data_IF_208322030966
#
_entry.id   IF_208322030966
#
_cell.length_a   1.000
_cell.length_b   1.000
_cell.length_c   1.000
_cell.angle_alpha   90.00
_cell.angle_beta   90.00
_cell.angle_gamma   90.00
#
_symmetry.space_group_name_H-M   'P 1'
#
loop_
_entity.id
_entity.type
_entity.pdbx_description
1 polymer ?
#
# COMPACT_ATOMS: atom_id res chain seq x y z
N UNK A 1 7.95 -36.28 1.48
CA UNK A 1 8.39 -35.76 0.29
C UNK A 1 7.12 -34.59 -0.03
N UNK A 2 6.94 -33.15 0.04
CA UNK A 2 5.57 -32.64 -0.65
C UNK A 2 5.50 -32.65 -1.87
N UNK A 3 5.08 -33.12 -2.92
CA UNK A 3 5.08 -32.84 -3.93
C UNK A 3 4.04 -32.07 -4.39
N UNK A 4 4.41 -31.22 -4.86
CA UNK A 4 3.52 -29.82 -5.68
C UNK A 4 2.89 -30.08 -6.83
N UNK A 5 1.24 -30.64 -6.67
CA UNK A 5 0.35 -30.91 -7.38
C UNK A 5 0.03 -29.97 -8.12
N UNK A 6 0.24 -30.25 -9.48
CA UNK A 6 -0.73 -29.00 -10.23
C UNK A 6 0.45 -28.22 -11.04
N UNK A 7 1.65 -28.57 -10.34
CA UNK A 7 2.97 -27.98 -11.34
C UNK A 7 3.58 -28.19 -13.28
N UNK A 8 2.13 -29.39 -13.59
CA UNK A 8 2.09 -28.98 -14.70
C UNK A 8 1.15 -28.43 -15.64
N UNK A 9 0.87 -27.76 -14.83
CA UNK A 9 -0.32 -26.53 -15.09
C UNK A 9 0.43 -25.11 -14.51
N UNK A 10 1.16 -25.01 -14.01
CA UNK A 10 1.92 -23.75 -13.27
C UNK A 10 2.80 -23.22 -14.51
N UNK A 11 2.76 -21.58 -14.62
CA UNK A 11 3.24 -20.91 -15.50
C UNK A 11 4.55 -21.90 -15.74
N UNK A 12 5.65 -21.40 -16.03
CA UNK A 12 6.68 -21.73 -17.01
C UNK A 12 7.57 -20.63 -16.04
N UNK A 13 8.76 -20.81 -15.24
CA UNK A 13 9.43 -19.97 -15.35
C UNK A 13 10.51 -19.69 -16.13
N UNK A 14 10.63 -17.97 -16.67
CA UNK A 14 11.56 -17.80 -17.39
C UNK A 14 12.58 -16.91 -16.78
N UNK A 15 13.85 -17.23 -17.42
CA UNK A 15 15.03 -16.38 -16.44
C UNK A 15 15.76 -15.58 -17.59
N UNK A 16 15.18 -16.17 -18.89
CA UNK A 16 15.88 -15.25 -20.03
C UNK A 16 15.23 -13.88 -20.07
N UNK A 17 15.61 -12.81 -20.39
CA UNK A 17 15.78 -11.30 -20.19
C UNK A 17 15.25 -10.85 -21.85
N UNK A 18 15.22 -11.59 -22.81
CA UNK A 18 14.55 -11.47 -24.10
C UNK A 18 12.65 -12.23 -24.09
N UNK A 19 12.67 -13.22 -23.46
CA UNK A 19 11.58 -13.86 -23.09
C UNK A 19 10.60 -13.19 -22.26
N UNK A 20 11.22 -11.74 -21.50
CA UNK A 20 10.20 -11.10 -20.73
C UNK A 20 9.82 -10.05 -21.32
N UNK A 21 9.99 -9.50 -22.84
CA UNK A 21 9.26 -8.85 -23.64
C UNK A 21 8.05 -9.56 -24.39
N UNK A 22 7.93 -10.85 -24.28
CA UNK A 22 6.74 -11.51 -24.89
C UNK A 22 5.43 -11.58 -24.59
N UNK A 23 4.70 -11.44 -25.31
CA UNK A 23 3.52 -11.34 -25.24
C UNK A 23 2.80 -12.41 -24.03
N UNK A 24 1.87 -12.15 -23.17
CA UNK A 24 1.27 -13.15 -21.83
C UNK A 24 2.84 -13.80 -20.75
N UNK A 25 3.86 -13.23 -21.20
CA UNK A 25 5.18 -13.56 -19.65
C UNK A 25 4.48 -12.38 -18.93
N UNK A 26 4.45 -12.70 -17.58
CA UNK A 26 4.11 -12.24 -16.23
C UNK A 26 5.58 -11.66 -15.48
N UNK A 27 5.64 -10.52 -15.56
CA UNK A 27 7.04 -9.48 -15.12
C UNK A 27 6.59 -9.08 -13.60
N UNK A 28 7.49 -8.73 -13.01
CA UNK A 28 7.10 -7.63 -12.09
C UNK A 28 6.58 -7.02 -11.86
N UNK A 29 7.06 -6.03 -13.33
CA UNK A 29 5.70 -4.63 -14.18
C UNK A 29 4.67 -5.16 -13.79
N UNK A 30 3.97 -6.14 -13.93
CA UNK A 30 2.33 -6.58 -14.01
C UNK A 30 2.19 -6.56 -12.56
N UNK A 31 3.39 -6.37 -11.22
CA UNK A 31 2.43 -6.88 -9.99
C UNK A 31 3.19 -4.88 -9.37
N UNK A 32 1.25 -4.81 -9.16
CA UNK A 32 0.85 -3.82 -8.42
C UNK A 32 1.23 -3.45 -6.59
N UNK A 33 1.38 -4.65 -6.26
CA UNK A 33 1.69 -4.65 -4.52
C UNK A 33 2.06 -6.40 -4.19
N UNK A 34 2.18 -6.80 -3.68
CA UNK A 34 2.59 -7.56 -2.71
C UNK A 34 1.85 -7.93 -1.20
N UNK A 35 1.30 -8.78 -0.94
CA UNK A 35 0.41 -9.20 0.61
C UNK A 35 0.91 -10.29 0.90
N UNK A 36 1.55 -10.54 2.11
CA UNK A 36 2.10 -11.39 3.15
C UNK A 36 1.64 -11.36 4.14
N UNK A 37 1.67 -12.81 5.06
CA UNK A 37 1.63 -12.78 6.71
C UNK A 37 2.93 -11.89 7.26
N UNK A 38 2.61 -11.36 8.40
CA UNK A 38 3.67 -10.36 8.75
C UNK A 38 5.13 -11.61 9.48
N UNK A 39 6.33 -10.76 9.61
CA UNK A 39 6.97 -11.79 9.43
C UNK A 39 7.58 -12.59 8.23
N UNK A 40 6.70 -12.84 7.46
CA UNK A 40 7.47 -13.49 6.23
C UNK A 40 8.01 -13.01 5.41
N UNK A 41 9.78 -13.53 5.78
CA UNK A 41 10.49 -12.70 4.98
C UNK A 41 11.36 -14.06 3.58
N UNK A 42 11.17 -13.85 2.01
CA UNK A 42 11.43 -14.88 1.58
C UNK A 42 12.35 -13.74 0.32
N UNK A 43 12.50 -14.72 -0.81
CA UNK A 43 12.25 -13.69 -2.41
C UNK A 43 11.27 -13.06 -2.88
N UNK A 44 10.05 -13.66 -3.14
CA UNK A 44 9.24 -12.15 -3.26
C UNK A 44 9.27 -10.95 -2.73
N UNK A 45 9.54 -11.41 -1.47
CA UNK A 45 9.21 -10.06 -0.21
C UNK A 45 10.65 -9.12 -1.22
N UNK A 46 12.19 -9.78 -0.99
CA UNK A 46 13.12 -9.39 -0.99
C UNK A 46 13.45 -8.12 -2.55
N UNK A 47 12.56 -9.22 -3.23
CA UNK A 47 12.45 -8.86 -5.11
C UNK A 47 11.43 -7.39 -4.49
N UNK A 48 10.03 -7.45 -4.82
CA UNK A 48 9.09 -6.44 -3.85
C UNK A 48 10.35 -5.00 -2.96
N UNK A 49 10.77 -5.14 -2.18
CA UNK A 49 11.68 -4.25 -1.50
C UNK A 49 12.80 -3.70 -3.08
N UNK A 50 13.16 -4.39 -2.97
CA UNK A 50 14.55 -4.28 -4.32
C UNK A 50 13.63 -3.29 -5.96
N UNK A 51 12.65 -4.14 -6.04
CA UNK A 51 11.78 -3.18 -7.24
C UNK A 51 10.33 -2.02 -6.69
N UNK A 52 10.76 -1.88 -5.28
CA UNK A 52 9.80 -0.32 -5.01
C UNK A 52 8.19 -1.07 -5.08
N UNK A 53 8.17 -2.40 -5.24
CA UNK A 53 6.72 -2.92 -4.63
C UNK A 53 6.36 -2.90 -3.77
N UNK A 54 5.31 -2.12 -3.40
CA UNK A 54 4.55 -2.04 -2.27
C UNK A 54 4.38 -3.32 -1.49
N UNK A 55 4.21 -3.25 -0.24
CA UNK A 55 4.20 -4.87 0.42
C UNK A 55 3.09 -4.61 1.97
N UNK A 56 2.03 -5.00 1.72
CA UNK A 56 1.06 -5.25 2.85
C UNK A 56 1.12 -5.86 3.59
N UNK A 57 1.53 -6.29 5.01
CA UNK A 57 1.78 -7.08 5.87
C UNK A 57 0.97 -6.94 6.57
N UNK A 58 0.17 -8.46 6.60
CA UNK A 58 -1.21 -8.95 7.72
C UNK A 58 -0.93 -9.20 9.53
N UNK A 59 -0.92 -9.02 9.86
CA UNK A 59 -0.80 -9.05 11.54
C UNK A 59 -1.23 -10.60 11.92
N UNK A 60 -2.78 -10.80 11.55
CA UNK A 60 -3.57 -11.63 11.94
C UNK A 60 -3.15 -12.82 11.40
N UNK A 61 -2.61 -13.13 10.20
CA UNK A 61 -2.09 -14.47 10.02
C UNK A 61 -0.45 -14.27 10.69
N UNK A 62 -0.74 -15.45 11.51
CA UNK A 62 0.50 -16.08 11.92
C UNK A 62 1.66 -16.64 11.39
N UNK A 63 2.74 -17.06 11.22
CA UNK A 63 3.31 -17.88 10.96
C UNK A 63 4.74 -18.30 11.95
N UNK A 64 5.75 -19.07 11.52
CA UNK A 64 6.93 -19.67 12.44
C UNK A 64 8.06 -18.65 12.41
N UNK A 65 7.96 -17.85 11.43
CA UNK A 65 8.89 -16.88 11.36
C UNK A 65 8.99 -16.08 12.02
N UNK A 66 10.03 -15.44 12.59
CA UNK A 66 10.02 -14.54 13.53
C UNK A 66 10.76 -13.26 12.82
N UNK A 67 10.64 -12.67 11.90
CA UNK A 67 11.35 -11.38 11.35
C UNK A 67 10.73 -10.34 12.08
N UNK A 68 11.50 -9.21 11.89
CA UNK A 68 10.89 -7.50 11.73
C UNK A 68 10.98 -7.35 10.69
N UNK A 69 9.85 -7.13 9.82
CA UNK A 69 9.66 -6.30 8.48
C UNK A 69 9.90 -4.34 8.67
N UNK A 70 10.61 -4.53 9.74
CA UNK A 70 10.71 -2.71 9.84
C UNK A 70 11.82 -2.52 9.58
N UNK A 71 13.04 -3.45 10.31
CA UNK A 71 14.33 -3.20 9.89
C UNK A 71 14.88 -3.21 8.62
N UNK A 72 14.10 -3.68 7.91
CA UNK A 72 14.82 -3.28 6.04
C UNK A 72 14.93 -2.27 6.11
N UNK A 73 15.38 -1.58 4.60
CA UNK A 73 15.31 -0.30 4.07
C UNK A 73 14.53 -0.14 3.37
N UNK A 74 12.93 -0.08 3.45
CA UNK A 74 11.68 0.14 2.77
C UNK A 74 11.96 1.48 2.06
N UNK A 75 11.25 1.92 1.48
CA UNK A 75 10.92 2.81 0.80
C UNK A 75 10.12 3.78 1.25
N UNK A 76 9.64 5.29 1.76
CA UNK A 76 8.77 5.63 1.83
C UNK A 76 7.48 5.22 1.47
N UNK A 77 6.48 4.57 2.35
CA UNK A 77 5.06 4.53 2.25
C UNK A 77 5.45 3.26 1.11
N UNK A 78 6.23 2.18 1.14
CA UNK A 78 6.29 0.73 0.54
C UNK A 78 5.89 -0.07 1.42
N UNK A 79 6.03 -0.30 2.39
CA UNK A 79 5.83 -1.21 3.64
C UNK A 79 4.31 -0.43 4.32
N UNK A 80 3.33 -1.25 3.72
CA UNK A 80 1.98 -1.22 4.76
C UNK A 80 1.82 -2.10 6.07
N UNK A 81 2.32 -2.11 7.22
CA UNK A 81 1.34 -3.21 7.85
C UNK A 81 -0.05 -2.98 8.74
N UNK A 82 -1.39 -3.86 8.49
CA UNK A 82 -2.18 -4.00 8.67
C UNK A 82 -2.71 -5.25 9.74
N UNK A 83 -3.66 -5.02 10.17
CA UNK A 83 -4.14 -5.98 11.57
C UNK A 83 -4.86 -7.31 10.60
N UNK A 84 -5.20 -7.26 10.04
CA UNK A 84 -6.00 -8.55 9.16
C UNK A 84 -6.78 -8.15 7.73
N UNK A 85 -6.65 -9.05 6.70
CA UNK A 85 -6.85 -9.11 5.34
C UNK A 85 -8.31 -8.10 5.36
N UNK A 86 -8.98 -7.54 5.88
CA UNK A 86 -10.22 -6.72 5.81
C UNK A 86 -9.29 -5.09 5.43
N UNK A 87 -8.66 -5.21 6.07
CA UNK A 87 -7.67 -3.88 6.00
C UNK A 87 -6.92 -3.46 5.01
N UNK A 88 -6.05 -4.82 4.80
CA UNK A 88 -5.35 -5.46 3.77
C UNK A 88 -5.95 -4.77 2.13
N UNK A 89 -7.38 -5.22 2.25
CA UNK A 89 -8.80 -4.87 1.12
C UNK A 89 -8.11 -3.24 1.04
N UNK A 90 -8.81 -2.79 2.36
CA UNK A 90 -8.97 -1.25 2.23
C UNK A 90 -7.73 -1.15 1.37
N UNK A 91 -6.46 -0.98 2.30
CA UNK A 91 -4.96 -0.29 1.38
C UNK A 91 -5.18 -0.71 0.14
N UNK A 92 -5.28 -2.10 -0.34
CA UNK A 92 -5.28 -2.31 -1.78
C UNK A 92 -5.97 -1.01 -2.96
N UNK A 93 -7.18 -1.05 -1.94
CA UNK A 93 -8.40 -0.24 -2.67
C UNK A 93 -7.54 1.53 -2.91
N UNK A 94 -7.18 1.84 -1.45
CA UNK A 94 -6.52 3.28 -1.62
C UNK A 94 -5.14 3.61 -2.46
N UNK A 95 -4.71 2.47 -2.91
CA UNK A 95 -3.62 2.04 -3.65
C UNK A 95 -3.85 2.01 -5.22
N UNK A 96 -4.87 1.51 -5.46
CA UNK A 96 -5.57 1.43 -6.73
C UNK A 96 -6.68 2.70 -6.71
N UNK A 97 -6.62 3.55 -6.24
CA UNK A 97 -7.15 4.99 -6.47
C UNK A 97 -6.58 5.80 -6.59
N UNK A 98 -4.69 5.70 -6.06
CA UNK A 98 -4.02 6.51 -6.29
C UNK A 98 -3.84 7.71 -5.00
N UNK A 99 -4.84 7.23 -3.70
CA UNK A 99 -4.82 7.67 -2.03
C UNK A 99 -3.78 7.06 -1.40
N UNK A 100 -3.28 7.86 -0.69
CA UNK A 100 -2.14 7.82 0.30
C UNK A 100 -3.19 6.79 1.85
N UNK A 101 -3.05 5.64 1.98
CA UNK A 101 -3.71 4.71 2.97
C UNK A 101 -3.91 5.89 3.73
N UNK A 102 -2.87 6.04 4.54
CA UNK A 102 -2.73 7.02 5.85
C UNK A 102 -4.14 8.44 5.64
N UNK A 103 -4.16 8.81 4.62
CA UNK A 103 -5.17 9.98 4.85
C UNK A 103 -6.70 9.10 4.91
N UNK A 104 -7.02 8.19 4.82
CA UNK A 104 -8.30 7.22 4.95
C UNK A 104 -8.34 6.71 6.25
N UNK A 105 -7.41 7.13 6.87
CA UNK A 105 -7.25 6.20 8.23
C UNK A 105 -7.96 7.70 9.43
N UNK A 106 -8.56 7.42 10.47
CA UNK A 106 -9.53 8.00 11.63
C UNK A 106 -8.97 7.83 12.86
N UNK A 107 -8.74 8.51 13.79
CA UNK A 107 -8.88 9.93 13.83
C UNK A 107 -7.75 10.69 12.82
N UNK A 108 -7.90 11.84 12.41
CA UNK A 108 -6.70 12.29 11.39
C UNK A 108 -5.74 12.97 12.56
N UNK A 109 -4.42 13.05 12.15
CA UNK A 109 -3.76 13.28 13.03
C UNK A 109 -4.11 15.30 12.97
N UNK A 110 -3.69 15.94 13.71
CA UNK A 110 -3.53 17.35 13.98
C UNK A 110 -3.08 18.11 13.00
N UNK A 111 -4.09 18.71 11.93
CA UNK A 111 -3.23 19.78 11.37
C UNK A 111 -2.29 20.66 11.64
N UNK A 112 -1.27 21.03 10.95
CA UNK A 112 -0.64 22.49 11.32
C UNK A 112 -1.02 23.31 11.00
N UNK A 113 -1.30 24.51 12.06
CA UNK A 113 -2.33 25.91 11.68
C UNK A 113 -0.73 26.74 11.61
N UNK A 114 -0.47 26.97 10.43
CA UNK A 114 0.09 28.49 10.47
C UNK A 114 -0.73 29.65 10.55
N UNK A 115 -0.66 30.23 11.76
CA UNK A 115 -0.92 31.51 11.42
C UNK A 115 -0.86 32.55 11.07
N UNK A 116 -1.05 32.65 9.66
CA UNK A 116 -0.76 33.99 8.63
C UNK A 116 -1.49 35.58 9.64
N UNK A 117 -0.61 36.41 10.12
CA UNK A 117 -1.10 37.54 10.51
C UNK A 117 -1.55 38.41 9.67
N UNK A 118 -2.70 38.41 8.98
CA UNK A 118 -3.15 39.12 8.17
C UNK A 118 -3.80 40.13 8.68
N UNK A 119 -3.43 41.37 8.93
CA UNK A 119 -3.78 42.57 9.42
C UNK A 119 -5.05 42.94 8.23
N UNK A 120 -6.32 42.59 9.13
CA UNK A 120 -7.59 43.14 7.97
C UNK A 120 -7.38 44.27 7.61
N UNK A 121 -7.31 44.28 6.70
CA UNK A 121 -7.21 45.71 5.86
C UNK A 121 -9.07 45.58 5.65
N UNK A 122 -9.72 46.42 5.93
CA UNK A 122 -10.83 46.94 5.62
C UNK A 122 -11.72 46.07 4.44
N UNK A 123 -11.92 45.76 4.27
CA UNK A 123 -13.22 45.00 3.15
C UNK A 123 -14.68 44.34 3.86
N UNK A 124 -15.16 45.39 4.33
CA UNK A 124 -17.17 45.21 4.31
C UNK A 124 -17.12 44.51 3.50
N UNK A 125 -17.40 43.21 2.90
CA UNK A 125 -18.52 42.15 2.60
C UNK A 125 -19.00 41.65 3.13
N UNK A 126 -20.30 41.63 3.77
CA UNK A 126 -21.06 40.59 4.85
C UNK A 126 -21.64 39.49 3.88
N UNK A 127 -20.78 37.81 4.22
CA UNK A 127 -20.96 36.68 3.43
C UNK A 127 -22.45 36.69 4.51
N UNK A 128 -23.60 36.65 3.45
CA UNK A 128 -24.50 36.32 3.45
C UNK A 128 -24.67 34.46 3.81
N UNK A 129 -24.85 33.79 4.84
CA UNK A 129 -24.86 32.24 4.81
C UNK A 129 -26.46 31.65 4.14
N UNK A 130 -26.33 30.74 3.02
CA UNK A 130 -27.63 30.75 2.71
C UNK A 130 -28.68 30.09 3.24
N UNK A 131 -29.54 29.87 4.15
CA UNK A 131 -30.32 29.15 4.64
C UNK A 131 -31.11 28.26 4.01
N UNK A 132 -30.32 27.24 3.85
CA UNK A 132 -30.64 25.75 3.14
C UNK A 132 -30.41 24.36 3.98
N UNK A 133 -30.40 24.66 4.95
CA UNK A 133 -30.72 22.86 5.73
C UNK A 133 -31.53 23.44 6.79
N UNK A 134 -32.35 23.34 7.08
CA UNK A 134 -33.52 23.27 7.86
C UNK A 134 -34.79 22.61 7.53
N UNK A 135 -34.51 21.12 7.35
CA UNK A 135 -36.09 20.29 7.65
C UNK A 135 -35.51 19.06 8.65
#
# INVERSE_FOLDING_TARGET
QCVLKGLQRSPKILTDEESMREPGVFTARDVSCLVIPNGCLGLPTLAALEQGIPVIAVRENTNLMKNDLTELPWAIGQLHIVENYWEASGVLAALKAGIDPVAVRRPFGAAGLEKTSANPAESGAKSEIPELLST
#
